data_IF_391823810184
#
_entry.id   IF_391823810184
#
_cell.length_a   1.000
_cell.length_b   1.000
_cell.length_c   1.000
_cell.angle_alpha   90.00
_cell.angle_beta   90.00
_cell.angle_gamma   90.00
#
_symmetry.space_group_name_H-M   'P 1'
#
loop_
_entity.id
_entity.type
_entity.pdbx_description
1 polymer ?
#
# COMPACT_ATOMS: atom_id res chain seq x y z
N UNK A 1 -21.32 -20.42 8.93
CA UNK A 1 -22.12 -19.96 7.40
C UNK A 1 -21.56 -18.61 7.00
N UNK A 2 -20.85 -19.32 6.40
CA UNK A 2 -19.56 -17.76 5.42
C UNK A 2 -20.42 -16.79 4.84
N UNK A 3 -20.64 -15.59 4.89
CA UNK A 3 -21.04 -14.73 4.07
C UNK A 3 -20.23 -14.35 3.21
N UNK A 4 -21.08 -14.73 1.77
CA UNK A 4 -20.54 -14.65 0.56
C UNK A 4 -20.92 -13.03 0.26
N UNK A 5 -20.52 -12.42 0.40
CA UNK A 5 -20.63 -10.98 0.03
C UNK A 5 -20.46 -10.39 -1.82
N UNK A 6 -21.69 -11.10 -2.13
CA UNK A 6 -21.94 -10.68 -3.69
C UNK A 6 -21.98 -8.83 -3.20
N UNK A 7 -21.19 -8.25 -3.30
CA UNK A 7 -21.17 -6.93 -3.46
C UNK A 7 -21.43 -6.22 -5.41
N UNK A 8 -22.83 -6.36 -5.49
CA UNK A 8 -23.04 -5.21 -6.47
C UNK A 8 -22.68 -3.38 -5.84
N UNK A 9 -21.97 -2.77 -5.68
CA UNK A 9 -21.86 -1.77 -5.53
C UNK A 9 -21.19 -1.01 -6.51
N UNK A 10 -22.00 -0.44 -7.33
CA UNK A 10 -22.52 1.19 -7.42
C UNK A 10 -21.51 2.44 -7.68
N UNK A 11 -21.76 2.95 -8.48
CA UNK A 11 -20.69 4.34 -9.12
C UNK A 11 -20.16 5.57 -6.84
N UNK A 12 -19.10 5.23 -6.84
CA UNK A 12 -18.27 5.57 -5.92
C UNK A 12 -17.84 7.20 -6.36
N UNK A 13 -18.83 7.78 -6.33
CA UNK A 13 -18.12 9.54 -6.20
C UNK A 13 -17.73 10.08 -4.65
N UNK A 14 -16.26 9.85 -4.16
CA UNK A 14 -16.44 10.00 -3.26
C UNK A 14 -15.82 11.95 -3.15
N UNK A 15 -16.79 12.28 -2.75
CA UNK A 15 -16.40 13.97 -2.53
C UNK A 15 -16.29 14.15 -0.72
N UNK A 16 -15.11 14.98 -0.89
CA UNK A 16 -14.82 16.06 0.78
C UNK A 16 -14.28 17.49 -0.21
N UNK A 17 -14.80 18.06 0.88
CA UNK A 17 -14.16 20.15 0.45
C UNK A 17 -12.98 20.25 0.20
N UNK A 18 -12.13 19.07 1.21
CA UNK A 18 -10.69 19.20 0.65
C UNK A 18 -9.93 17.85 -0.03
N UNK A 19 -10.57 16.93 -0.70
CA UNK A 19 -9.87 16.19 -1.63
C UNK A 19 -10.53 16.08 -3.00
N UNK A 20 -9.83 15.28 -4.18
CA UNK A 20 -9.94 15.46 -4.97
C UNK A 20 -11.30 14.54 -5.31
N UNK A 21 -12.41 14.87 -6.00
CA UNK A 21 -13.67 13.97 -6.39
C UNK A 21 -13.07 13.07 -7.76
N UNK A 22 -13.01 11.88 -6.93
CA UNK A 22 -12.78 10.87 -8.17
C UNK A 22 -13.90 10.00 -8.36
N UNK A 23 -14.16 9.95 -9.94
CA UNK A 23 -15.14 9.30 -10.52
C UNK A 23 -14.80 8.35 -11.18
N UNK A 24 -15.42 7.01 -10.82
CA UNK A 24 -14.74 5.74 -11.65
C UNK A 24 -16.00 5.50 -12.79
N UNK A 25 -15.38 4.55 -13.70
CA UNK A 25 -15.96 3.96 -14.97
C UNK A 25 -15.56 2.47 -15.04
N UNK A 26 -17.24 2.00 -15.39
CA UNK A 26 -16.47 0.40 -15.54
C UNK A 26 -16.28 0.38 -17.29
N UNK A 27 -15.14 -0.26 -17.87
CA UNK A 27 -15.22 -0.22 -19.13
C UNK A 27 -14.70 -1.61 -19.35
N UNK A 28 -14.61 -2.42 -20.44
CA UNK A 28 -14.12 -3.81 -20.85
C UNK A 28 -15.09 -4.88 -20.34
N UNK A 29 -15.92 -4.97 -21.14
CA UNK A 29 -15.65 -6.45 -22.16
C UNK A 29 -15.83 -6.36 -23.69
N UNK A 30 -16.25 -5.24 -24.26
CA UNK A 30 -16.30 -5.15 -26.12
C UNK A 30 -15.99 -4.11 -26.78
N UNK A 31 -15.57 -4.08 -27.95
CA UNK A 31 -15.72 -2.71 -28.58
C UNK A 31 -16.87 -1.73 -28.35
N UNK A 32 -17.86 -2.39 -28.10
CA UNK A 32 -19.21 -1.68 -27.68
C UNK A 32 -19.02 -0.58 -26.77
N UNK A 33 -18.67 -1.32 -25.97
CA UNK A 33 -18.13 -0.35 -24.18
C UNK A 33 -17.12 0.16 -24.64
N UNK A 34 -16.32 0.45 -25.12
CA UNK A 34 -15.16 1.49 -25.52
C UNK A 34 -15.71 2.76 -26.15
N UNK A 35 -16.69 2.93 -26.92
CA UNK A 35 -17.35 3.79 -27.78
C UNK A 35 -18.36 4.56 -27.04
N UNK A 36 -18.97 3.49 -25.80
CA UNK A 36 -19.81 4.31 -24.64
C UNK A 36 -18.81 4.97 -23.81
N UNK A 37 -17.74 4.73 -23.16
CA UNK A 37 -16.90 5.43 -22.36
C UNK A 37 -16.02 6.70 -22.73
N UNK A 38 -16.06 6.44 -24.13
CA UNK A 38 -15.92 8.18 -24.76
C UNK A 38 -17.03 8.89 -24.73
N UNK A 39 -18.12 8.75 -25.01
CA UNK A 39 -19.14 9.83 -24.66
C UNK A 39 -19.28 9.88 -23.19
N UNK A 40 -19.21 9.14 -22.17
CA UNK A 40 -19.49 9.46 -21.20
C UNK A 40 -18.18 10.66 -20.61
N UNK A 41 -16.92 10.19 -20.77
CA UNK A 41 -15.35 10.92 -20.49
C UNK A 41 -15.79 12.33 -21.21
N UNK A 42 -16.12 12.33 -22.33
CA UNK A 42 -16.49 14.00 -22.95
C UNK A 42 -17.56 14.75 -22.55
N UNK A 43 -18.12 14.09 -22.05
CA UNK A 43 -19.98 14.43 -21.14
C UNK A 43 -19.35 15.40 -19.87
N UNK A 44 -18.49 14.40 -19.05
CA UNK A 44 -18.15 14.51 -17.86
C UNK A 44 -17.32 15.99 -17.83
N UNK A 45 -15.68 15.81 -18.53
CA UNK A 45 -15.45 16.49 -18.31
C UNK A 45 -15.79 17.96 -19.36
N UNK A 46 -16.71 17.79 -19.75
CA UNK A 46 -17.53 19.09 -20.24
C UNK A 46 -18.14 19.80 -18.89
N UNK A 47 -18.85 18.65 -18.40
CA UNK A 47 -19.20 19.31 -17.52
C UNK A 47 -19.09 19.46 -15.88
N UNK A 48 -17.63 18.76 -15.87
CA UNK A 48 -16.89 18.88 -14.46
C UNK A 48 -15.54 18.41 -14.39
N UNK A 49 -15.06 19.43 -15.45
CA UNK A 49 -13.48 19.53 -15.43
C UNK A 49 -12.29 18.89 -14.45
N UNK A 50 -12.77 19.47 -13.14
CA UNK A 50 -11.66 19.23 -11.91
C UNK A 50 -12.17 17.96 -11.39
N UNK A 51 -13.31 16.71 -11.68
CA UNK A 51 -13.17 15.61 -11.56
C UNK A 51 -12.03 14.70 -11.96
N UNK A 52 -12.00 14.06 -11.46
CA UNK A 52 -11.00 13.05 -11.50
C UNK A 52 -11.28 11.69 -11.98
N UNK A 53 -10.91 11.16 -13.20
CA UNK A 53 -11.79 10.07 -13.84
C UNK A 53 -10.91 8.82 -13.83
N UNK A 54 -11.63 7.76 -13.52
CA UNK A 54 -10.64 6.27 -13.14
C UNK A 54 -11.26 5.28 -14.38
N UNK A 55 -10.77 4.64 -15.19
CA UNK A 55 -10.77 3.53 -16.04
C UNK A 55 -10.67 2.14 -15.19
N UNK A 56 -11.29 1.26 -15.27
CA UNK A 56 -11.25 0.20 -14.75
C UNK A 56 -10.47 -0.87 -15.72
N UNK A 57 -9.85 -0.39 -16.48
CA UNK A 57 -8.67 -1.21 -17.24
C UNK A 57 -7.77 -1.40 -16.58
N UNK A 58 -7.18 -2.62 -16.27
CA UNK A 58 -5.76 -3.12 -15.68
C UNK A 58 -4.73 -2.76 -16.38
N UNK A 59 -3.89 -1.54 -16.13
CA UNK A 59 -2.89 -0.90 -16.43
C UNK A 59 -1.56 -2.19 -16.43
N UNK A 60 -0.35 -2.11 -16.62
CA UNK A 60 0.46 -1.60 -17.46
C UNK A 60 0.99 -1.99 -18.48
N UNK A 61 0.74 -3.15 -19.02
CA UNK A 61 1.03 -3.67 -19.84
C UNK A 61 1.17 -3.20 -21.28
N UNK A 62 0.79 -2.65 -21.40
CA UNK A 62 0.09 -0.95 -22.55
C UNK A 62 0.00 -0.21 -22.05
N UNK A 63 -0.28 0.82 -22.71
CA UNK A 63 -1.03 2.11 -22.46
C UNK A 63 -2.84 2.09 -22.48
N UNK A 64 -3.16 2.64 -21.81
CA UNK A 64 -4.47 2.83 -22.10
C UNK A 64 -5.10 3.41 -23.94
N UNK A 65 -5.71 2.55 -24.21
CA UNK A 65 -6.58 2.67 -25.54
C UNK A 65 -7.24 3.65 -25.51
N UNK A 66 -7.65 4.59 -24.29
CA UNK A 66 -9.09 5.66 -24.19
C UNK A 66 -8.09 6.93 -22.79
N UNK A 67 -8.30 7.76 -22.63
CA UNK A 67 -7.87 9.03 -22.11
C UNK A 67 -8.63 8.98 -20.51
N UNK A 68 -7.89 8.50 -19.56
CA UNK A 68 -8.30 8.63 -17.85
C UNK A 68 -7.07 9.22 -17.54
N UNK A 69 -7.65 9.71 -15.96
CA UNK A 69 -6.23 10.44 -14.90
C UNK A 69 -6.39 9.15 -14.00
N UNK A 70 -6.98 8.49 -14.03
CA UNK A 70 -6.25 7.08 -13.15
C UNK A 70 -6.78 5.68 -14.11
N UNK A 71 -5.92 5.39 -13.63
CA UNK A 71 -6.40 3.32 -13.98
C UNK A 71 -6.73 2.31 -12.49
N UNK A 72 -7.89 1.77 -12.67
CA UNK A 72 -8.35 0.89 -11.26
C UNK A 72 -7.79 -0.63 -11.45
N UNK A 73 -6.70 -0.61 -9.90
CA UNK A 73 -5.78 -1.74 -10.03
C UNK A 73 -6.55 -2.81 -8.73
N UNK A 74 -6.60 -3.92 -8.99
CA UNK A 74 -7.17 -4.86 -8.32
C UNK A 74 -6.40 -6.36 -7.88
N UNK A 75 -6.24 -6.23 -6.97
CA UNK A 75 -5.54 -7.98 -6.46
C UNK A 75 -5.62 -8.72 -5.56
N UNK A 76 -6.59 -9.46 -5.81
CA UNK A 76 -6.54 -10.64 -4.83
C UNK A 76 -6.09 -12.23 -5.44
N UNK A 77 -5.20 -12.31 -3.96
CA UNK A 77 -3.86 -13.16 -4.19
C UNK A 77 -3.92 -13.98 -2.81
N UNK A 78 -2.86 -14.86 -3.07
CA UNK A 78 -1.84 -14.97 -1.95
C UNK A 78 -0.90 -14.44 -1.34
N UNK A 79 -0.63 -14.61 0.19
CA UNK A 79 0.43 -13.44 1.04
C UNK A 79 1.68 -13.59 0.06
N UNK A 80 2.25 -14.41 -0.39
CA UNK A 80 3.73 -14.25 -1.16
C UNK A 80 3.66 -14.03 -2.58
N UNK A 81 2.54 -13.84 -3.25
CA UNK A 81 1.97 -13.63 -4.14
C UNK A 81 1.80 -11.81 -4.24
N UNK A 82 0.87 -11.33 -3.20
CA UNK A 82 0.83 -10.18 -2.60
C UNK A 82 2.03 -8.79 -2.67
N UNK A 83 2.76 -10.04 -1.74
CA UNK A 83 4.21 -9.33 -1.20
C UNK A 83 4.90 -9.31 -2.76
N UNK A 84 4.97 -10.16 -3.44
CA UNK A 84 5.85 -9.97 -4.68
C UNK A 84 5.51 -8.68 -5.74
N UNK A 85 4.20 -8.47 -5.68
CA UNK A 85 4.19 -7.48 -6.51
C UNK A 85 4.32 -5.89 -5.66
N UNK A 86 5.10 -6.00 -4.55
CA UNK A 86 5.19 -4.49 -3.58
C UNK A 86 6.07 -3.60 -4.78
N UNK A 87 6.61 -4.44 -5.20
CA UNK A 87 7.67 -3.86 -6.24
C UNK A 87 6.98 -3.38 -7.96
N UNK A 88 5.41 -3.97 -8.01
CA UNK A 88 4.47 -3.67 -9.13
C UNK A 88 4.88 -1.84 -9.64
N UNK A 89 5.22 -0.97 -8.89
CA UNK A 89 4.32 0.16 -9.26
C UNK A 89 6.39 0.97 -9.74
N UNK A 90 7.08 0.25 -9.37
CA UNK A 90 8.72 0.55 -9.21
C UNK A 90 9.14 0.87 -10.75
N UNK A 91 8.95 0.47 -11.82
CA UNK A 91 8.95 0.77 -12.92
C UNK A 91 7.78 0.96 -13.38
N UNK A 92 6.62 1.41 -12.89
CA UNK A 92 5.83 2.25 -14.07
C UNK A 92 5.81 3.21 -14.33
N UNK A 93 5.89 4.12 -15.83
CA UNK A 93 5.76 4.97 -16.25
C UNK A 93 4.93 6.06 -15.83
N UNK A 94 6.19 7.15 -15.17
CA UNK A 94 5.25 8.76 -14.34
C UNK A 94 4.67 9.39 -15.11
N UNK A 95 4.53 9.29 -16.47
CA UNK A 95 4.04 9.90 -17.21
C UNK A 95 2.45 9.25 -18.04
N UNK A 96 2.23 8.38 -17.26
CA UNK A 96 0.90 7.28 -17.76
C UNK A 96 -0.39 7.47 -16.66
N UNK A 97 -1.77 7.41 -16.91
CA UNK A 97 -2.42 7.50 -15.95
C UNK A 97 -1.66 6.71 -14.81
N UNK A 98 -2.33 6.99 -13.47
CA UNK A 98 -1.54 6.83 -12.07
C UNK A 98 -2.59 5.56 -12.24
N UNK A 99 -2.23 4.42 -11.31
CA UNK A 99 -2.99 3.75 -10.74
C UNK A 99 -3.77 4.12 -9.58
N UNK A 100 -5.04 3.77 -9.31
CA UNK A 100 -5.93 3.92 -8.06
C UNK A 100 -6.09 2.25 -7.77
N UNK A 101 -5.65 2.10 -6.50
CA UNK A 101 -5.64 0.60 -5.98
C UNK A 101 -7.11 0.71 -5.06
N UNK A 102 -7.80 0.55 -5.55
CA UNK A 102 -9.55 0.78 -5.14
C UNK A 102 -9.59 -0.51 -4.16
N UNK A 103 -9.02 -2.05 -4.57
CA UNK A 103 -9.42 -3.36 -3.79
C UNK A 103 -8.02 -3.94 -3.70
N UNK A 104 -7.23 -4.22 -2.71
CA UNK A 104 -6.60 -5.56 -2.45
C UNK A 104 -6.98 -6.55 -1.31
N UNK A 105 -6.26 -7.81 -1.41
CA UNK A 105 -6.61 -8.81 -0.30
C UNK A 105 -5.95 -9.62 -0.14
N UNK A 106 -4.76 -10.24 0.77
CA UNK A 106 -4.70 -11.60 0.79
C UNK A 106 -6.10 -12.77 0.90
N UNK A 107 -5.99 -13.44 0.53
CA UNK A 107 -7.16 -14.35 -0.24
C UNK A 107 -6.48 -16.20 0.26
N UNK A 108 -7.62 -17.03 0.03
CA UNK A 108 -7.66 -18.45 -0.12
C UNK A 108 -7.28 -19.05 1.54
N UNK A 109 -6.14 -19.94 1.59
CA UNK A 109 -5.83 -20.50 2.66
C UNK A 109 -5.07 -19.28 3.68
N UNK A 110 -4.19 -18.65 2.71
CA UNK A 110 -3.17 -17.59 3.50
C UNK A 110 -4.04 -16.42 4.63
N UNK A 111 -5.37 -15.96 4.23
CA UNK A 111 -6.00 -15.15 5.12
C UNK A 111 -6.27 -15.79 6.64
N UNK A 112 -6.62 -16.58 6.84
CA UNK A 112 -7.23 -17.96 7.61
C UNK A 112 -8.59 -16.73 8.17
N UNK A 113 -8.52 -16.88 9.35
CA UNK A 113 -9.25 -15.41 9.58
C UNK A 113 -8.73 -13.58 10.13
N UNK A 114 -7.56 -13.84 9.41
CA UNK A 114 -6.48 -12.62 9.86
C UNK A 114 -5.67 -12.63 9.88
N UNK A 115 -4.75 -13.72 9.15
CA UNK A 115 -3.17 -14.40 9.79
C UNK A 115 -2.46 -13.25 9.85
N UNK A 116 -1.00 -13.39 10.64
CA UNK A 116 -0.01 -12.37 10.66
C UNK A 116 0.86 -12.38 9.18
N UNK A 117 0.75 -13.71 8.45
CA UNK A 117 0.90 -13.63 7.14
C UNK A 117 0.51 -12.40 6.18
N UNK A 118 -1.46 -12.47 5.68
CA UNK A 118 -1.83 -11.36 5.19
C UNK A 118 -1.62 -10.35 5.71
N UNK A 119 -1.69 -9.95 7.15
CA UNK A 119 -1.04 -8.31 7.97
C UNK A 119 0.22 -8.28 7.17
N UNK A 120 1.47 -9.23 7.19
CA UNK A 120 2.54 -8.82 6.24
C UNK A 120 2.71 -8.46 4.80
N UNK A 121 2.44 -9.36 4.19
CA UNK A 121 1.72 -8.84 3.06
C UNK A 121 1.09 -7.93 2.62
N UNK A 122 -0.18 -7.60 3.52
CA UNK A 122 -0.90 -6.14 3.31
C UNK A 122 0.21 -4.78 3.37
N UNK A 123 1.14 -5.39 4.56
CA UNK A 123 1.69 -3.56 5.07
C UNK A 123 3.14 -3.80 3.96
N UNK A 124 3.72 -5.12 3.36
CA UNK A 124 4.29 -5.01 2.28
C UNK A 124 3.96 -4.63 1.11
N UNK A 125 2.95 -4.25 0.24
CA UNK A 125 2.25 -4.06 -0.64
C UNK A 125 1.80 -2.26 -0.60
N UNK A 126 1.05 -1.84 0.59
CA UNK A 126 1.15 -0.60 1.08
C UNK A 126 2.62 0.42 0.96
N UNK A 127 3.70 -0.40 1.91
CA UNK A 127 4.84 0.28 1.79
C UNK A 127 5.29 0.15 0.18
N UNK A 128 5.06 -0.88 -0.76
CA UNK A 128 5.00 -0.64 -2.06
C UNK A 128 4.21 0.76 -3.04
N UNK A 129 3.05 0.98 -2.34
CA UNK A 129 2.21 2.26 -3.00
C UNK A 129 2.84 2.98 -2.44
N UNK A 130 2.86 3.86 -1.11
CA UNK A 130 3.61 4.66 -0.97
C UNK A 130 5.39 4.96 -1.68
N UNK A 131 5.82 4.06 -1.89
CA UNK A 131 7.20 4.12 -2.63
C UNK A 131 6.98 4.90 -3.76
N UNK A 132 5.77 4.50 -4.42
CA UNK A 132 5.73 5.11 -6.26
C UNK A 132 4.43 6.38 -5.91
N UNK A 133 4.39 6.87 -5.38
CA UNK A 133 3.46 7.92 -5.03
C UNK A 133 2.81 8.55 -6.72
N UNK A 134 4.18 8.43 -7.38
CA UNK A 134 3.80 9.42 -8.79
C UNK A 134 2.96 8.63 -9.92
N UNK A 135 3.65 7.39 -9.81
CA UNK A 135 2.58 5.98 -10.55
C UNK A 135 1.34 5.45 -9.73
N UNK A 136 1.40 5.30 -8.86
CA UNK A 136 0.05 4.43 -7.75
C UNK A 136 -0.91 5.80 -7.13
N UNK A 137 -0.87 6.82 -7.50
CA UNK A 137 -2.02 8.08 -7.04
C UNK A 137 -1.57 8.12 -5.43
N UNK A 138 -0.89 7.16 -4.86
CA UNK A 138 -0.76 7.84 -3.30
C UNK A 138 -0.19 9.12 -2.95
N UNK A 139 -0.03 9.27 -1.66
CA UNK A 139 0.18 11.05 -1.60
C UNK A 139 1.00 10.77 -0.18
N UNK A 140 2.78 10.88 -0.57
CA UNK A 140 4.05 10.90 0.28
C UNK A 140 5.36 11.30 0.39
N UNK A 141 6.43 11.76 1.02
CA UNK A 141 7.42 12.12 0.72
C UNK A 141 8.18 10.92 0.24
N UNK A 142 9.38 11.31 -0.20
CA UNK A 142 10.25 10.42 -0.83
C UNK A 142 11.25 9.53 0.09
N UNK A 143 11.25 8.21 0.30
CA UNK A 143 12.30 7.47 1.47
C UNK A 143 12.79 6.54 -0.11
N UNK A 144 14.33 5.85 0.19
CA UNK A 144 15.23 5.36 -0.69
C UNK A 144 15.63 3.96 0.76
N UNK A 145 14.93 3.22 0.40
CA UNK A 145 15.79 2.06 1.12
C UNK A 145 16.67 1.28 0.31
N UNK A 146 18.02 1.00 1.38
CA UNK A 146 19.64 0.54 0.35
C UNK A 146 19.24 -1.24 1.32
N UNK A 147 18.98 -1.91 0.46
CA UNK A 147 18.65 -3.15 1.45
C UNK A 147 19.27 -4.17 -0.03
N UNK A 148 19.70 -5.24 0.64
CA UNK A 148 20.04 -6.50 -0.50
C UNK A 148 19.39 -7.54 -0.46
N UNK A 149 18.00 -7.30 0.49
CA UNK A 149 17.34 -8.77 0.86
C UNK A 149 16.11 -8.21 -0.37
N UNK A 150 15.40 -9.05 -0.98
CA UNK A 150 14.14 -9.36 -1.51
C UNK A 150 12.79 -9.55 -0.64
N UNK A 151 13.19 -9.99 0.58
CA UNK A 151 12.48 -10.07 1.57
C UNK A 151 11.82 -8.74 2.36
N UNK A 152 12.99 -8.22 2.58
CA UNK A 152 12.91 -6.92 3.44
C UNK A 152 12.10 -5.72 2.06
N UNK A 153 10.77 -4.79 2.92
CA UNK A 153 10.36 -3.32 2.00
C UNK A 153 10.40 -2.37 3.73
N UNK A 154 10.48 -1.13 2.96
CA UNK A 154 10.63 -0.12 3.86
C UNK A 154 10.21 1.38 3.77
N UNK A 155 9.36 1.77 4.28
CA UNK A 155 9.23 3.21 3.64
C UNK A 155 9.05 3.89 5.38
N UNK A 156 9.69 5.60 4.67
CA UNK A 156 9.62 6.38 5.95
C UNK A 156 8.75 8.15 5.81
N UNK A 157 8.14 8.32 6.41
CA UNK A 157 7.46 9.50 6.23
C UNK A 157 7.81 10.59 6.81
N UNK A 158 7.37 11.80 6.49
CA UNK A 158 7.83 13.35 7.30
C UNK A 158 6.48 14.02 7.65
N UNK A 159 5.87 14.06 8.53
CA UNK A 159 4.87 14.85 9.23
C UNK A 159 5.29 16.31 9.84
N UNK A 160 4.55 17.10 9.85
CA UNK A 160 4.81 18.69 9.68
C UNK A 160 5.24 19.14 11.08
N UNK A 161 5.35 18.24 12.05
CA UNK A 161 5.93 18.63 13.45
C UNK A 161 6.64 17.61 13.29
N UNK A 162 7.79 17.42 12.90
CA UNK A 162 9.12 16.85 12.62
C UNK A 162 9.34 15.14 13.41
N UNK A 163 8.19 14.29 13.31
CA UNK A 163 8.52 13.03 13.51
C UNK A 163 8.45 12.20 12.18
N UNK A 164 8.97 11.02 12.18
CA UNK A 164 9.15 10.34 11.20
C UNK A 164 8.78 9.06 11.68
N UNK A 165 7.82 8.42 11.08
CA UNK A 165 7.20 7.67 10.76
C UNK A 165 8.19 6.68 9.86
N UNK A 166 8.37 5.20 10.63
CA UNK A 166 8.96 4.88 9.32
C UNK A 166 8.05 2.84 9.39
N UNK A 167 8.05 2.36 8.48
CA UNK A 167 7.27 1.25 8.63
C UNK A 167 8.43 0.35 7.74
N UNK A 168 8.29 -0.94 8.19
CA UNK A 168 9.18 -2.02 7.39
C UNK A 168 8.89 -3.07 7.72
N UNK A 169 8.76 -3.98 6.63
CA UNK A 169 8.58 -5.66 6.77
C UNK A 169 9.40 -6.58 6.32
N UNK A 170 9.44 -7.31 7.12
CA UNK A 170 10.41 -8.53 6.70
C UNK A 170 9.25 -9.67 6.55
N UNK A 171 9.21 -10.33 5.60
CA UNK A 171 8.25 -11.16 4.94
C UNK A 171 9.85 -12.48 4.75
N UNK A 172 10.85 -12.53 4.97
CA UNK A 172 11.07 -13.87 5.57
C UNK A 172 11.62 -14.71 6.38
N UNK A 173 11.99 -15.90 6.54
CA UNK A 173 12.25 -16.48 7.37
C UNK A 173 13.39 -16.50 8.74
N UNK A 174 13.97 -15.35 7.67
CA UNK A 174 15.61 -15.11 8.69
C UNK A 174 15.46 -14.00 9.30
N UNK A 175 15.58 -13.57 10.75
CA UNK A 175 16.10 -12.31 11.10
C UNK A 175 17.14 -11.50 10.63
N UNK A 176 16.51 -10.19 10.21
CA UNK A 176 17.41 -9.28 9.55
C UNK A 176 17.95 -7.94 10.47
N UNK A 177 19.20 -7.85 10.88
CA UNK A 177 19.20 -6.68 11.05
C UNK A 177 19.31 -5.31 10.56
N UNK A 178 18.72 -4.44 10.94
CA UNK A 178 18.72 -3.15 9.92
C UNK A 178 19.68 -2.17 10.53
N UNK A 179 20.53 -1.54 9.92
CA UNK A 179 20.85 -0.28 10.30
C UNK A 179 20.16 1.40 9.91
N UNK A 180 19.47 2.18 10.78
CA UNK A 180 18.68 3.07 9.91
C UNK A 180 19.50 4.09 10.15
N UNK A 181 19.96 4.96 9.20
CA UNK A 181 20.60 6.22 9.07
C UNK A 181 19.54 7.44 8.65
N UNK A 182 19.13 8.44 9.41
CA UNK A 182 18.60 9.70 8.66
C UNK A 182 19.55 10.80 8.69
N UNK A 183 19.76 11.21 7.11
CA UNK A 183 20.47 12.38 6.55
C UNK A 183 19.48 13.82 6.64
N UNK A 184 19.96 14.46 7.19
CA UNK A 184 19.34 16.37 6.71
C UNK A 184 18.86 16.75 8.18
N UNK A 185 18.99 15.50 9.38
CA UNK A 185 18.64 16.32 10.71
C UNK A 185 19.63 16.91 11.01
N UNK A 186 19.01 18.49 11.16
CA UNK A 186 20.24 19.23 11.83
C UNK A 186 21.12 18.95 12.98
N UNK A 187 22.08 19.37 13.04
CA UNK A 187 23.12 18.91 13.94
C UNK A 187 22.94 18.46 15.28
N UNK A 188 21.90 18.76 15.88
CA UNK A 188 21.63 18.85 17.08
C UNK A 188 20.51 18.42 17.85
N UNK A 189 19.60 17.45 16.88
CA UNK A 189 18.52 16.72 16.98
C UNK A 189 18.74 15.58 17.79
N UNK A 190 18.88 15.61 19.00
CA UNK A 190 18.69 13.79 19.63
C UNK A 190 17.25 13.78 19.62
N UNK A 191 17.23 12.56 19.11
CA UNK A 191 16.12 11.54 19.10
C UNK A 191 15.24 11.20 20.16
N UNK A 192 15.22 11.76 21.15
CA UNK A 192 14.49 11.43 22.16
C UNK A 192 13.28 11.10 22.28
N UNK A 193 12.48 10.10 23.01
CA UNK A 193 11.21 9.66 23.04
C UNK A 193 10.93 9.14 21.63
N UNK A 194 11.60 8.15 20.85
CA UNK A 194 11.46 7.65 19.53
C UNK A 194 11.23 6.54 20.47
N UNK A 195 10.22 5.26 19.49
CA UNK A 195 9.56 4.32 20.03
C UNK A 195 9.65 3.51 18.98
N UNK A 196 9.76 2.02 19.17
CA UNK A 196 9.66 0.87 18.21
C UNK A 196 7.91 0.50 18.37
N UNK A 197 7.39 0.16 17.34
CA UNK A 197 6.66 -0.69 17.71
C UNK A 197 6.60 -1.80 17.03
N UNK A 198 6.32 -3.52 17.22
CA UNK A 198 6.30 -4.21 16.75
C UNK A 198 5.08 -5.26 16.68
N UNK A 199 4.64 -5.71 14.97
CA UNK A 199 3.59 -6.50 14.95
C UNK A 199 4.33 -7.99 14.50
N UNK A 200 4.45 -8.96 15.58
CA UNK A 200 4.78 -10.48 15.27
C UNK A 200 4.27 -11.66 16.04
N UNK A 201 4.45 -13.02 15.83
CA UNK A 201 4.35 -14.16 16.37
C UNK A 201 5.32 -14.97 16.24
N UNK A 202 5.17 -16.12 16.54
CA UNK A 202 5.89 -17.35 16.55
C UNK A 202 5.79 -18.46 15.61
N UNK A 203 4.26 -17.75 14.96
CA UNK A 203 4.03 -18.86 13.52
C UNK A 203 2.93 -18.27 12.72
N UNK A 204 3.62 -17.02 11.56
CA UNK A 204 3.21 -16.72 10.17
C UNK A 204 1.27 -16.94 10.13
N UNK A 205 1.14 -18.02 10.61
CA UNK A 205 -0.72 -18.29 10.72
C UNK A 205 -1.17 -18.04 12.22
N UNK A 206 -0.43 -17.33 12.85
CA UNK A 206 -1.39 -16.97 14.08
C UNK A 206 -2.44 -15.87 13.47
N UNK A 207 -3.32 -16.16 14.64
CA UNK A 207 -4.62 -15.40 14.18
C UNK A 207 -5.58 -15.03 15.70
N UNK A 208 -5.83 -13.45 15.46
CA UNK A 208 -7.01 -13.57 16.89
C UNK A 208 -8.54 -13.73 16.97
N UNK A 209 -8.62 -14.64 18.02
CA UNK A 209 -10.38 -14.97 17.85
C UNK A 209 -11.00 -14.42 18.93
N UNK A 210 -12.42 -15.25 19.04
CA UNK A 210 -12.96 -14.55 20.06
C UNK A 210 -12.29 -15.20 21.20
N UNK A 211 -12.03 -15.84 21.43
CA UNK A 211 -11.39 -16.81 22.18
C UNK A 211 -9.93 -16.82 22.87
N UNK A 212 -8.96 -16.06 22.01
CA UNK A 212 -7.71 -15.19 22.27
C UNK A 212 -7.47 -13.96 21.51
N UNK A 213 -7.98 -12.79 22.09
CA UNK A 213 -8.27 -12.04 20.97
C UNK A 213 -7.10 -11.25 21.13
N UNK A 214 -5.94 -11.17 21.88
CA UNK A 214 -5.05 -10.45 21.68
C UNK A 214 -3.16 -11.13 21.38
N UNK A 215 -3.67 -12.78 20.72
CA UNK A 215 -2.74 -13.30 20.63
C UNK A 215 -1.66 -12.56 19.37
N UNK A 216 -1.98 -11.62 18.26
CA UNK A 216 -1.27 -11.15 17.69
C UNK A 216 -1.53 -9.42 17.64
N UNK A 217 -0.90 -9.11 18.00
CA UNK A 217 -0.96 -7.48 18.43
C UNK A 217 0.43 -6.75 18.59
N UNK A 218 0.07 -5.35 17.57
CA UNK A 218 1.60 -4.59 18.27
C UNK A 218 2.15 -4.53 19.52
N UNK A 219 3.13 -4.55 19.94
CA UNK A 219 3.82 -3.99 21.15
C UNK A 219 4.82 -2.99 20.37
N UNK A 220 4.52 -1.95 21.91
CA UNK A 220 5.70 -0.77 21.95
C UNK A 220 6.20 -0.44 22.78
N UNK A 221 7.96 -0.38 22.45
CA UNK A 221 9.32 -0.12 23.04
C UNK A 221 9.38 1.00 23.28
N UNK A 222 10.48 1.23 23.89
CA UNK A 222 11.48 3.02 24.11
C UNK A 222 12.56 2.46 23.20
N UNK A 223 13.20 2.87 22.35
CA UNK A 223 14.23 2.97 21.37
C UNK A 223 15.43 3.95 22.60
N UNK A 224 16.16 3.02 23.12
CA UNK A 224 17.32 3.56 23.99
C UNK A 224 18.41 3.97 23.16
N UNK A 225 19.06 5.36 22.93
CA UNK A 225 19.81 5.77 22.20
C UNK A 225 19.64 5.72 20.70
N UNK A 226 18.50 5.71 20.72
CA UNK A 226 18.29 6.54 19.24
C UNK A 226 19.00 7.77 19.17
N UNK A 227 20.14 7.37 18.31
CA UNK A 227 21.13 8.98 17.43
C UNK A 227 21.02 8.28 15.79
N UNK A 228 22.05 8.89 15.26
CA UNK A 228 21.96 8.84 13.76
C UNK A 228 22.09 7.53 13.17
N UNK A 229 22.48 6.79 14.00
CA UNK A 229 22.44 4.96 13.40
C UNK A 229 21.66 4.28 14.57
N UNK A 230 20.57 3.90 14.18
CA UNK A 230 19.82 2.99 14.86
C UNK A 230 19.57 1.89 14.45
N UNK A 231 19.96 0.69 15.61
CA UNK A 231 19.87 -0.68 15.28
C UNK A 231 18.15 -1.24 15.20
N UNK A 232 18.13 -1.03 14.34
CA UNK A 232 16.57 -2.22 14.15
C UNK A 232 16.57 -3.73 13.70
N UNK A 233 16.10 -4.38 15.00
CA UNK A 233 16.40 -5.98 15.15
C UNK A 233 14.68 -6.03 14.28
N UNK A 234 14.36 -6.47 12.86
CA UNK A 234 13.47 -7.56 11.95
C UNK A 234 13.18 -8.74 13.02
N UNK A 235 12.25 -9.26 13.66
CA UNK A 235 12.27 -10.02 14.43
C UNK A 235 11.65 -11.33 13.65
N UNK A 236 12.14 -12.10 14.01
CA UNK A 236 11.93 -13.76 13.43
C UNK A 236 10.37 -14.78 13.55
N UNK A 237 10.28 -15.11 12.22
CA UNK A 237 8.62 -15.35 11.98
C UNK A 237 8.64 -17.06 11.21
N UNK A 238 8.74 -17.70 12.26
CA UNK A 238 8.68 -19.62 11.75
C UNK A 238 7.58 -19.78 11.04
#
# INVERSE_FOLDING_TARGET
MAMALKQQRVLMAISSPSASTLLGFHSQRSQAETGNYIKFYDAKRSAYPDIKIISNCNGPSHSLDHPADYYDFHVFTSGSNLFSVTHKFDRTSRTCPKASVSDYAVTGNDVGTGSLLAALADAGFLIGLKRNRESSGATLPDAKLQTNSSTLVASAITWQNSNLPENKVNFGNSEVNLKVSIDGLGLNSQLSGSTRTVLTSSNVMDENSFVDPIKVVPAQTMLENADKDIDVYSLHIL
#
